data_IF_876046630571
#
_entry.id   IF_876046630571
#
_cell.length_a   1.000
_cell.length_b   1.000
_cell.length_c   1.000
_cell.angle_alpha   90.00
_cell.angle_beta   90.00
_cell.angle_gamma   90.00
#
_symmetry.space_group_name_H-M   'P 1'
#
loop_
_entity.id
_entity.type
_entity.pdbx_description
1 polymer ?
2 non-polymer ?
3 non-polymer ?
4 non-polymer ?
5 non-polymer ?
6 non-polymer ?
7 water ?
#
# COMPACT_ATOMS: atom_id res chain seq x y z
N UNK A 1 3.58 12.30 -17.99
CA UNK A 1 2.48 13.19 -17.52
C UNK A 1 2.74 13.72 -16.12
N UNK A 2 2.33 14.97 -15.85
CA UNK A 2 2.54 15.64 -14.55
C UNK A 2 2.14 14.81 -13.34
N UNK A 3 0.93 14.27 -13.40
CA UNK A 3 0.36 13.47 -12.33
C UNK A 3 0.51 11.99 -12.53
N UNK A 4 1.45 11.42 -11.78
CA UNK A 4 1.78 10.03 -11.88
C UNK A 4 1.34 9.27 -10.65
N UNK A 5 0.69 8.12 -10.86
CA UNK A 5 0.23 7.30 -9.76
C UNK A 5 1.03 6.01 -9.65
N UNK A 6 1.46 5.71 -8.44
CA UNK A 6 2.24 4.49 -8.17
C UNK A 6 1.49 3.63 -7.14
N UNK A 7 0.90 2.52 -7.59
CA UNK A 7 0.13 1.66 -6.67
C UNK A 7 0.45 0.20 -6.81
N UNK A 8 0.10 -0.57 -5.78
CA UNK A 8 0.33 -2.02 -5.80
C UNK A 8 -0.72 -2.81 -6.60
N UNK A 9 -0.25 -3.54 -7.61
CA UNK A 9 -1.15 -4.30 -8.44
C UNK A 9 -1.67 -5.56 -7.71
N UNK A 10 -0.79 -6.33 -7.10
CA UNK A 10 -1.16 -7.56 -6.41
C UNK A 10 -1.79 -7.43 -5.00
N UNK A 11 -1.10 -7.89 -3.96
CA UNK A 11 -1.61 -7.80 -2.57
C UNK A 11 -0.65 -7.01 -1.66
N UNK A 12 -0.21 -5.86 -2.16
CA UNK A 12 0.72 -5.05 -1.39
C UNK A 12 2.13 -5.65 -1.35
N UNK A 13 3.08 -4.85 -0.85
CA UNK A 13 4.47 -5.26 -0.69
C UNK A 13 5.22 -5.54 -1.96
N UNK A 14 4.72 -4.94 -3.04
CA UNK A 14 5.28 -5.09 -4.35
C UNK A 14 6.56 -4.29 -4.46
N UNK A 15 6.64 -3.21 -3.67
CA UNK A 15 7.81 -2.33 -3.67
C UNK A 15 7.41 -0.91 -4.08
N UNK A 16 6.27 -0.46 -3.57
CA UNK A 16 5.77 0.89 -3.88
C UNK A 16 6.72 1.97 -3.32
N UNK A 17 7.07 1.83 -2.03
CA UNK A 17 8.00 2.76 -1.38
C UNK A 17 9.26 2.99 -2.22
N UNK A 18 9.98 1.91 -2.51
CA UNK A 18 11.18 2.04 -3.31
C UNK A 18 10.95 2.80 -4.62
N UNK A 19 9.84 2.53 -5.30
CA UNK A 19 9.64 3.20 -6.58
C UNK A 19 9.22 4.63 -6.42
N UNK A 20 8.55 4.94 -5.31
CA UNK A 20 8.15 6.32 -5.05
C UNK A 20 9.44 7.13 -4.81
N UNK A 21 10.26 6.66 -3.89
CA UNK A 21 11.51 7.31 -3.59
C UNK A 21 12.46 7.52 -4.80
N UNK A 22 12.42 6.60 -5.76
CA UNK A 22 13.26 6.70 -6.94
C UNK A 22 12.70 7.66 -7.98
N UNK A 23 11.38 7.71 -8.11
CA UNK A 23 10.79 8.59 -9.10
C UNK A 23 10.56 10.03 -8.66
N UNK A 24 10.50 10.25 -7.35
CA UNK A 24 10.27 11.57 -6.78
C UNK A 24 11.42 12.57 -7.04
N UNK A 25 12.51 12.07 -7.61
CA UNK A 25 13.64 12.91 -7.92
C UNK A 25 13.17 14.15 -8.66
N UNK A 26 12.16 13.99 -9.50
CA UNK A 26 11.61 15.09 -10.29
C UNK A 26 10.36 15.74 -9.69
N UNK A 27 9.83 15.11 -8.64
CA UNK A 27 8.60 15.59 -8.02
C UNK A 27 8.68 16.76 -7.03
N UNK A 28 7.66 17.60 -7.07
CA UNK A 28 7.53 18.72 -6.18
C UNK A 28 6.67 18.22 -5.00
N UNK A 29 5.71 17.33 -5.30
CA UNK A 29 4.82 16.75 -4.27
C UNK A 29 4.65 15.23 -4.33
N UNK A 30 4.45 14.63 -3.17
CA UNK A 30 4.16 13.19 -3.08
C UNK A 30 2.98 13.14 -2.15
N UNK A 31 1.97 12.36 -2.52
CA UNK A 31 0.74 12.26 -1.73
C UNK A 31 0.27 10.83 -1.48
N UNK A 32 0.07 10.51 -0.19
CA UNK A 32 -0.47 9.23 0.25
C UNK A 32 -1.96 9.61 0.32
N UNK A 33 -2.80 8.82 -0.35
CA UNK A 33 -4.24 9.09 -0.42
C UNK A 33 -5.13 8.07 0.31
N UNK A 34 -4.56 6.99 0.81
CA UNK A 34 -5.35 6.01 1.55
C UNK A 34 -4.45 5.13 2.38
N UNK A 35 -5.08 4.39 3.29
CA UNK A 35 -4.34 3.53 4.18
C UNK A 35 -4.09 4.32 5.45
N UNK A 36 -3.11 3.83 6.21
CA UNK A 36 -2.74 4.45 7.47
C UNK A 36 -1.35 3.96 7.76
N UNK A 37 -1.13 3.36 8.92
CA UNK A 37 0.21 2.87 9.23
C UNK A 37 0.28 1.35 9.12
N UNK A 38 -0.61 0.80 8.32
CA UNK A 38 -0.57 -0.62 8.06
C UNK A 38 0.49 -0.73 6.95
N UNK A 39 0.65 0.33 6.18
CA UNK A 39 1.65 0.33 5.13
C UNK A 39 3.04 0.27 5.77
N UNK A 40 3.98 -0.33 5.06
CA UNK A 40 5.35 -0.44 5.52
C UNK A 40 6.17 -0.37 4.24
N UNK A 41 6.47 0.85 3.79
CA UNK A 41 7.22 0.98 2.55
C UNK A 41 8.69 1.15 2.89
N UNK A 42 9.51 0.23 2.39
CA UNK A 42 10.93 0.21 2.63
C UNK A 42 11.77 0.90 1.57
N UNK A 43 12.52 1.93 1.99
CA UNK A 43 13.41 2.68 1.12
C UNK A 43 14.80 2.22 1.49
N UNK A 44 15.70 2.29 0.50
CA UNK A 44 17.08 1.89 0.69
C UNK A 44 18.01 2.66 -0.22
N UNK A 45 18.74 3.61 0.38
CA UNK A 45 19.71 4.46 -0.32
C UNK A 45 21.08 4.00 0.14
N UNK A 46 21.95 3.67 -0.81
CA UNK A 46 23.28 3.20 -0.49
C UNK A 46 23.18 2.34 0.78
N UNK A 47 22.38 1.30 0.71
CA UNK A 47 22.25 0.41 1.85
C UNK A 47 21.64 0.90 3.14
N UNK A 48 21.31 2.16 3.24
CA UNK A 48 20.71 2.58 4.51
C UNK A 48 19.23 2.36 4.31
N UNK A 49 18.66 1.61 5.24
CA UNK A 49 17.26 1.24 5.21
C UNK A 49 16.31 2.13 6.01
N UNK A 50 15.12 2.35 5.45
CA UNK A 50 14.08 3.12 6.09
C UNK A 50 12.73 2.53 5.70
N UNK A 51 11.97 2.07 6.68
CA UNK A 51 10.65 1.56 6.42
C UNK A 51 9.66 2.62 6.93
N UNK A 52 8.96 3.25 5.99
CA UNK A 52 7.97 4.26 6.30
C UNK A 52 6.62 3.57 6.42
N UNK A 53 5.72 4.12 7.23
CA UNK A 53 4.39 3.55 7.40
C UNK A 53 3.35 4.59 6.98
N UNK A 54 3.21 5.63 7.82
CA UNK A 54 2.25 6.70 7.60
C UNK A 54 2.80 7.83 6.74
N UNK A 55 4.06 8.17 6.98
CA UNK A 55 4.70 9.26 6.26
C UNK A 55 5.06 8.89 4.81
N UNK A 56 4.69 9.73 3.85
CA UNK A 56 5.00 9.46 2.44
C UNK A 56 6.48 9.22 2.10
N UNK A 57 6.68 8.42 1.05
CA UNK A 57 8.01 8.08 0.61
C UNK A 57 8.72 9.16 -0.20
N UNK A 58 8.49 10.42 0.13
CA UNK A 58 9.19 11.49 -0.56
C UNK A 58 10.01 12.23 0.50
N UNK A 59 9.71 11.93 1.75
CA UNK A 59 10.35 12.53 2.91
C UNK A 59 11.87 12.64 2.84
N UNK A 60 12.56 11.62 2.33
CA UNK A 60 14.01 11.70 2.27
C UNK A 60 14.50 12.77 1.29
N UNK A 61 13.59 13.43 0.58
CA UNK A 61 14.00 14.46 -0.37
C UNK A 61 13.54 15.83 0.10
N UNK A 62 14.47 16.79 0.12
CA UNK A 62 14.10 18.15 0.55
C UNK A 62 13.30 18.90 -0.52
N UNK A 63 13.57 18.62 -1.78
CA UNK A 63 12.89 19.26 -2.88
C UNK A 63 11.41 18.84 -2.97
N UNK A 64 11.03 17.82 -2.22
CA UNK A 64 9.67 17.33 -2.26
C UNK A 64 8.86 17.68 -1.03
N UNK A 65 7.60 18.03 -1.24
CA UNK A 65 6.68 18.33 -0.15
C UNK A 65 5.86 17.01 0.03
N UNK A 66 5.93 16.44 1.23
CA UNK A 66 5.22 15.22 1.51
C UNK A 66 3.87 15.55 2.11
N UNK A 67 2.82 15.00 1.48
CA UNK A 67 1.42 15.21 1.85
C UNK A 67 0.67 13.98 2.36
N UNK A 68 -0.06 14.14 3.45
CA UNK A 68 -0.90 13.07 3.96
C UNK A 68 -2.32 13.57 3.63
N UNK A 69 -2.87 13.00 2.54
CA UNK A 69 -4.20 13.36 2.03
C UNK A 69 -5.37 12.91 2.85
N UNK A 70 -6.49 13.62 2.72
CA UNK A 70 -7.74 13.33 3.44
C UNK A 70 -8.15 11.87 3.51
N UNK A 71 -7.89 11.10 2.45
CA UNK A 71 -8.26 9.70 2.46
C UNK A 71 -7.50 8.80 3.42
N UNK A 72 -6.43 9.33 4.01
CA UNK A 72 -5.62 8.56 4.96
C UNK A 72 -6.17 8.66 6.38
N UNK A 73 -6.13 7.53 7.09
CA UNK A 73 -6.56 7.49 8.49
C UNK A 73 -5.30 7.79 9.32
N UNK A 74 -5.33 8.88 10.07
CA UNK A 74 -4.14 9.32 10.81
C UNK A 74 -4.08 9.03 12.29
N UNK A 75 -3.04 8.32 12.67
CA UNK A 75 -2.78 7.97 14.06
C UNK A 75 -1.76 9.00 14.60
N UNK A 76 -2.23 9.96 15.41
CA UNK A 76 -1.28 10.96 15.95
C UNK A 76 -0.06 10.32 16.64
N UNK A 77 -0.31 9.20 17.35
CA UNK A 77 0.74 8.50 18.05
C UNK A 77 1.75 7.96 17.06
N UNK A 78 1.27 7.33 15.99
CA UNK A 78 2.16 6.75 14.99
C UNK A 78 3.00 7.81 14.31
N UNK A 79 2.39 8.95 14.06
CA UNK A 79 3.07 10.06 13.41
C UNK A 79 4.27 10.60 14.25
N UNK A 80 4.01 10.97 15.49
CA UNK A 80 5.05 11.50 16.39
C UNK A 80 6.14 10.47 16.47
N UNK A 81 5.71 9.20 16.58
CA UNK A 81 6.58 8.04 16.68
C UNK A 81 7.51 7.93 15.50
N UNK A 82 6.99 8.02 14.29
CA UNK A 82 7.81 7.95 13.09
C UNK A 82 8.61 9.24 12.90
N UNK A 83 7.96 10.37 13.19
CA UNK A 83 8.54 11.72 13.05
C UNK A 83 9.85 11.91 13.79
N UNK A 84 9.84 11.54 15.06
CA UNK A 84 11.04 11.66 15.88
C UNK A 84 12.17 10.76 15.36
N UNK A 85 11.85 9.51 15.05
CA UNK A 85 12.87 8.61 14.58
C UNK A 85 13.53 9.18 13.33
N UNK A 86 12.72 9.72 12.44
CA UNK A 86 13.22 10.30 11.20
C UNK A 86 14.07 11.53 11.50
N UNK A 87 13.62 12.33 12.45
CA UNK A 87 14.30 13.55 12.88
C UNK A 87 15.69 13.27 13.40
N UNK A 88 15.82 12.29 14.29
CA UNK A 88 17.12 11.93 14.86
C UNK A 88 18.13 11.51 13.79
N UNK A 89 17.60 11.06 12.64
CA UNK A 89 18.39 10.63 11.50
C UNK A 89 18.60 11.80 10.51
N UNK A 90 18.34 13.02 10.97
CA UNK A 90 18.52 14.18 10.12
C UNK A 90 17.43 14.48 9.10
N UNK A 91 16.24 13.88 9.28
CA UNK A 91 15.14 14.16 8.36
C UNK A 91 14.22 15.15 9.03
N UNK A 92 14.24 16.41 8.55
CA UNK A 92 13.36 17.42 9.16
C UNK A 92 11.90 17.24 8.72
N UNK A 93 11.32 16.09 9.09
CA UNK A 93 9.94 15.72 8.71
C UNK A 93 8.97 16.91 8.72
N UNK A 94 8.93 17.61 9.85
CA UNK A 94 8.05 18.76 10.05
C UNK A 94 8.22 19.88 9.05
N UNK A 95 9.43 20.01 8.53
CA UNK A 95 9.72 21.04 7.57
C UNK A 95 9.30 20.59 6.17
N UNK A 96 9.08 19.29 5.97
CA UNK A 96 8.69 18.81 4.65
C UNK A 96 7.33 18.11 4.53
N UNK A 97 6.64 17.90 5.65
CA UNK A 97 5.34 17.21 5.65
C UNK A 97 4.09 18.04 5.93
N UNK A 98 3.07 17.86 5.07
CA UNK A 98 1.76 18.53 5.19
C UNK A 98 0.63 17.53 5.44
N UNK A 99 -0.46 17.99 6.07
CA UNK A 99 -1.62 17.13 6.39
C UNK A 99 -2.98 17.73 5.98
N UNK A 100 -3.99 16.86 5.99
CA UNK A 100 -5.35 17.25 5.69
C UNK A 100 -6.16 17.34 6.96
N UNK A 101 -6.94 18.40 7.10
CA UNK A 101 -7.79 18.53 8.25
C UNK A 101 -8.93 17.49 8.11
N UNK A 102 -9.15 16.98 6.89
CA UNK A 102 -10.20 15.99 6.69
C UNK A 102 -9.78 14.61 7.19
N UNK A 103 -8.48 14.36 7.25
CA UNK A 103 -7.98 13.08 7.72
C UNK A 103 -8.63 12.66 9.02
N UNK A 104 -9.24 11.47 9.05
CA UNK A 104 -9.88 10.97 10.27
C UNK A 104 -8.73 10.59 11.21
N UNK A 105 -8.95 10.70 12.52
CA UNK A 105 -7.92 10.35 13.51
C UNK A 105 -8.11 8.94 14.09
N UNK A 106 -7.02 8.16 14.13
CA UNK A 106 -7.03 6.80 14.67
C UNK A 106 -6.55 6.98 16.09
N UNK A 107 -7.32 6.53 17.07
CA UNK A 107 -6.96 6.67 18.46
C UNK A 107 -7.01 5.34 19.16
N UNK A 108 -6.18 5.17 20.15
CA UNK A 108 -6.13 3.94 20.91
C UNK A 108 -7.35 2.98 20.91
N UNK A 109 -8.55 3.51 21.15
CA UNK A 109 -9.75 2.65 21.19
C UNK A 109 -10.01 1.93 19.89
N UNK A 110 -9.55 2.52 18.80
CA UNK A 110 -9.67 1.93 17.48
C UNK A 110 -8.89 0.65 17.42
N UNK A 111 -7.83 0.54 18.22
CA UNK A 111 -7.01 -0.68 18.24
C UNK A 111 -7.69 -1.70 19.15
N UNK A 112 -8.36 -1.21 20.19
CA UNK A 112 -9.07 -2.09 21.10
C UNK A 112 -10.15 -2.80 20.24
N UNK A 113 -10.92 -2.01 19.51
CA UNK A 113 -11.96 -2.58 18.66
C UNK A 113 -11.37 -3.52 17.63
N UNK A 114 -10.37 -3.06 16.87
CA UNK A 114 -9.79 -3.93 15.84
C UNK A 114 -9.32 -5.25 16.46
N UNK A 115 -8.80 -5.19 17.68
CA UNK A 115 -8.35 -6.38 18.37
C UNK A 115 -9.56 -7.25 18.68
N UNK A 116 -10.56 -6.64 19.34
CA UNK A 116 -11.79 -7.34 19.72
C UNK A 116 -12.43 -8.05 18.53
N UNK A 117 -12.66 -7.29 17.46
CA UNK A 117 -13.28 -7.82 16.26
C UNK A 117 -12.48 -8.99 15.68
N UNK A 118 -11.14 -8.92 15.69
CA UNK A 118 -10.38 -10.03 15.14
C UNK A 118 -10.51 -11.31 15.95
N UNK A 119 -10.41 -11.22 17.26
CA UNK A 119 -10.54 -12.43 18.06
C UNK A 119 -11.92 -13.01 17.86
N UNK A 120 -12.94 -12.14 17.93
CA UNK A 120 -14.32 -12.58 17.75
C UNK A 120 -14.50 -13.43 16.48
N UNK A 121 -13.65 -13.20 15.48
CA UNK A 121 -13.68 -13.97 14.24
C UNK A 121 -13.01 -15.35 14.41
N UNK A 122 -12.20 -15.50 15.47
CA UNK A 122 -11.54 -16.76 15.69
C UNK A 122 -10.83 -17.23 14.44
N UNK A 123 -11.06 -18.49 14.09
CA UNK A 123 -10.43 -19.07 12.91
C UNK A 123 -10.62 -18.23 11.65
N UNK A 124 -11.66 -17.41 11.60
CA UNK A 124 -11.93 -16.62 10.41
C UNK A 124 -11.42 -15.18 10.49
N UNK A 125 -10.38 -14.94 11.30
CA UNK A 125 -9.80 -13.59 11.43
C UNK A 125 -9.15 -13.10 10.13
N UNK A 126 -9.40 -11.85 9.77
CA UNK A 126 -8.85 -11.27 8.54
C UNK A 126 -7.32 -11.33 8.47
N UNK A 127 -6.67 -11.01 9.59
CA UNK A 127 -5.23 -11.00 9.62
C UNK A 127 -4.84 -9.54 9.53
N UNK A 128 -5.62 -8.72 10.21
CA UNK A 128 -5.38 -7.30 10.22
C UNK A 128 -4.02 -6.96 10.87
N UNK A 129 -3.44 -5.84 10.46
CA UNK A 129 -2.15 -5.38 11.01
C UNK A 129 -2.29 -4.95 12.47
N UNK A 130 -3.52 -4.83 12.95
CA UNK A 130 -3.79 -4.44 14.34
C UNK A 130 -3.75 -2.95 14.66
N UNK A 131 -3.50 -2.11 13.66
CA UNK A 131 -3.39 -0.68 13.85
C UNK A 131 -4.72 0.06 14.02
N UNK A 132 -5.84 -0.62 13.83
CA UNK A 132 -7.14 0.03 13.97
C UNK A 132 -7.66 0.76 12.75
N UNK A 133 -7.11 0.41 11.59
CA UNK A 133 -7.52 1.03 10.32
C UNK A 133 -9.02 0.94 10.11
N UNK A 134 -9.53 -0.27 10.23
CA UNK A 134 -10.94 -0.51 10.01
C UNK A 134 -11.85 0.36 10.86
N UNK A 135 -11.78 0.23 12.20
CA UNK A 135 -12.61 1.01 13.11
C UNK A 135 -12.56 2.49 12.79
N UNK A 136 -11.38 2.97 12.40
CA UNK A 136 -11.21 4.38 12.04
C UNK A 136 -12.05 4.64 10.80
N UNK A 137 -11.93 3.77 9.80
CA UNK A 137 -12.73 3.92 8.57
C UNK A 137 -14.23 3.81 8.84
N UNK A 138 -14.57 2.94 9.79
CA UNK A 138 -15.96 2.72 10.19
C UNK A 138 -16.54 4.02 10.70
N UNK A 139 -15.89 4.55 11.74
CA UNK A 139 -16.33 5.78 12.39
C UNK A 139 -16.42 6.92 11.39
N UNK A 140 -15.50 6.89 10.44
CA UNK A 140 -15.48 7.91 9.42
C UNK A 140 -16.83 7.89 8.73
N UNK A 141 -17.05 6.81 7.98
CA UNK A 141 -18.25 6.60 7.20
C UNK A 141 -19.48 6.78 8.10
N UNK A 142 -19.37 6.32 9.36
CA UNK A 142 -20.46 6.48 10.32
C UNK A 142 -20.79 7.94 10.60
N UNK A 143 -19.79 8.83 10.52
CA UNK A 143 -19.97 10.26 10.78
C UNK A 143 -19.90 10.61 12.29
N UNK A 144 -19.22 9.76 13.05
CA UNK A 144 -19.02 9.98 14.48
C UNK A 144 -17.50 10.11 14.74
N UNK A 145 -16.70 9.83 13.72
CA UNK A 145 -15.28 9.90 13.88
C UNK A 145 -14.78 11.34 14.00
N UNK A 146 -13.58 11.44 14.57
CA UNK A 146 -12.93 12.71 14.74
C UNK A 146 -11.88 12.83 13.64
N UNK A 147 -11.73 14.04 13.12
CA UNK A 147 -10.74 14.28 12.08
C UNK A 147 -9.75 15.34 12.57
N UNK A 148 -8.62 15.47 11.88
CA UNK A 148 -7.61 16.44 12.25
C UNK A 148 -8.22 17.81 12.61
N UNK A 149 -9.14 18.29 11.78
CA UNK A 149 -9.77 19.57 12.03
C UNK A 149 -10.43 19.73 13.39
N UNK A 150 -10.95 18.64 13.97
CA UNK A 150 -11.61 18.76 15.27
C UNK A 150 -10.66 19.30 16.34
N UNK A 151 -9.37 19.21 16.05
CA UNK A 151 -8.38 19.70 16.98
C UNK A 151 -8.33 21.25 16.98
N UNK A 152 -8.87 21.91 15.97
CA UNK A 152 -8.82 23.36 15.97
C UNK A 152 -9.49 23.95 17.22
N UNK A 153 -10.41 23.20 17.83
CA UNK A 153 -11.10 23.64 19.05
C UNK A 153 -10.97 22.50 20.03
N UNK A 154 -10.02 22.63 20.94
CA UNK A 154 -9.76 21.60 21.93
C UNK A 154 -10.94 21.36 22.89
N UNK A 155 -11.69 22.41 23.23
CA UNK A 155 -12.81 22.19 24.14
C UNK A 155 -13.86 21.29 23.49
N UNK A 156 -14.36 21.67 22.31
CA UNK A 156 -15.36 20.83 21.66
C UNK A 156 -14.80 19.47 21.31
N UNK A 157 -13.50 19.39 21.01
CA UNK A 157 -12.89 18.09 20.70
C UNK A 157 -13.08 17.16 21.89
N UNK A 158 -12.67 17.64 23.07
CA UNK A 158 -12.80 16.83 24.29
C UNK A 158 -14.25 16.35 24.47
N UNK A 159 -15.22 17.22 24.21
CA UNK A 159 -16.62 16.86 24.32
C UNK A 159 -16.89 15.73 23.31
N UNK A 160 -16.64 16.01 22.04
CA UNK A 160 -16.85 15.06 20.96
C UNK A 160 -16.24 13.70 21.30
N UNK A 161 -14.95 13.71 21.64
CA UNK A 161 -14.22 12.52 22.00
C UNK A 161 -14.90 11.74 23.15
N UNK A 162 -15.37 12.48 24.15
CA UNK A 162 -16.03 11.87 25.29
C UNK A 162 -17.18 10.97 24.85
N UNK A 163 -18.13 11.54 24.09
CA UNK A 163 -19.29 10.80 23.57
C UNK A 163 -18.79 9.55 22.85
N UNK A 164 -17.92 9.77 21.87
CA UNK A 164 -17.33 8.74 21.04
C UNK A 164 -16.83 7.57 21.88
N UNK A 165 -15.89 7.88 22.76
CA UNK A 165 -15.31 6.87 23.62
C UNK A 165 -16.36 6.20 24.49
N UNK A 166 -17.34 6.97 24.96
CA UNK A 166 -18.39 6.36 25.77
C UNK A 166 -18.99 5.23 24.93
N UNK A 167 -19.55 5.59 23.78
CA UNK A 167 -20.18 4.65 22.85
C UNK A 167 -19.28 3.45 22.60
N UNK A 168 -18.05 3.71 22.20
CA UNK A 168 -17.12 2.62 21.91
C UNK A 168 -16.90 1.71 23.10
N UNK A 169 -16.69 2.29 24.28
CA UNK A 169 -16.46 1.51 25.51
C UNK A 169 -17.62 0.62 25.95
N UNK A 170 -18.84 1.08 25.69
CA UNK A 170 -20.01 0.28 26.05
C UNK A 170 -19.84 -1.09 25.43
N UNK A 171 -19.56 -1.10 24.13
CA UNK A 171 -19.39 -2.35 23.39
C UNK A 171 -18.15 -3.15 23.79
N UNK A 172 -17.03 -2.47 24.00
CA UNK A 172 -15.81 -3.20 24.41
C UNK A 172 -16.04 -3.84 25.77
N UNK A 173 -16.70 -3.12 26.65
CA UNK A 173 -16.99 -3.62 28.00
C UNK A 173 -18.06 -4.69 28.04
N UNK A 174 -19.25 -4.35 27.57
CA UNK A 174 -20.39 -5.28 27.60
C UNK A 174 -20.43 -6.41 26.55
N UNK A 175 -20.49 -6.05 25.28
CA UNK A 175 -20.56 -7.05 24.24
C UNK A 175 -19.29 -7.87 24.13
N UNK A 176 -18.14 -7.23 24.06
CA UNK A 176 -16.91 -8.01 23.95
C UNK A 176 -16.35 -8.46 25.29
N UNK A 177 -16.72 -7.77 26.36
CA UNK A 177 -16.21 -8.10 27.69
C UNK A 177 -14.69 -7.86 27.65
N UNK A 178 -14.32 -6.78 26.96
CA UNK A 178 -12.93 -6.37 26.78
C UNK A 178 -12.56 -5.25 27.74
N UNK A 179 -11.26 -4.96 27.84
CA UNK A 179 -10.75 -3.91 28.70
C UNK A 179 -11.14 -2.56 28.06
N UNK A 180 -11.67 -1.65 28.87
CA UNK A 180 -12.08 -0.34 28.36
C UNK A 180 -10.91 0.64 28.24
N UNK A 181 -10.93 1.45 27.20
CA UNK A 181 -9.89 2.44 26.97
C UNK A 181 -10.26 3.65 27.83
N UNK A 182 -9.25 4.28 28.45
CA UNK A 182 -9.48 5.43 29.32
C UNK A 182 -9.54 6.74 28.57
N UNK A 183 -10.67 7.42 28.71
CA UNK A 183 -10.90 8.68 28.06
C UNK A 183 -9.80 9.71 28.35
N UNK A 184 -9.56 9.96 29.63
CA UNK A 184 -8.55 10.94 30.05
C UNK A 184 -7.19 10.67 29.43
N UNK A 185 -6.79 9.41 29.40
CA UNK A 185 -5.50 9.05 28.82
C UNK A 185 -5.44 9.34 27.32
N UNK A 186 -6.54 9.11 26.62
CA UNK A 186 -6.54 9.38 25.19
C UNK A 186 -6.50 10.90 24.98
N UNK A 187 -7.35 11.62 25.71
CA UNK A 187 -7.40 13.08 25.61
C UNK A 187 -6.02 13.70 25.82
N UNK A 188 -5.33 13.29 26.87
CA UNK A 188 -4.01 13.83 27.17
C UNK A 188 -2.98 13.50 26.10
N UNK A 189 -2.80 12.21 25.81
CA UNK A 189 -1.83 11.83 24.80
C UNK A 189 -2.03 12.61 23.52
N UNK A 190 -3.29 12.82 23.15
CA UNK A 190 -3.59 13.50 21.90
C UNK A 190 -3.25 15.00 21.94
N UNK A 191 -3.83 15.70 22.91
CA UNK A 191 -3.61 17.11 23.03
C UNK A 191 -2.10 17.44 23.13
N UNK A 192 -1.31 16.49 23.61
CA UNK A 192 0.14 16.71 23.70
C UNK A 192 0.77 16.91 22.32
N UNK A 193 0.09 16.47 21.26
CA UNK A 193 0.63 16.62 19.90
C UNK A 193 -0.22 17.41 18.91
N UNK A 194 -1.38 17.87 19.35
CA UNK A 194 -2.29 18.61 18.50
C UNK A 194 -1.69 19.78 17.74
N UNK A 195 -0.92 20.60 18.43
CA UNK A 195 -0.32 21.77 17.80
C UNK A 195 0.62 21.34 16.69
N UNK A 196 1.48 20.37 17.00
CA UNK A 196 2.42 19.86 15.99
C UNK A 196 1.56 19.44 14.81
N UNK A 197 0.59 18.58 15.09
CA UNK A 197 -0.38 18.07 14.11
C UNK A 197 -0.97 19.20 13.26
N UNK A 198 -1.79 20.05 13.89
CA UNK A 198 -2.42 21.18 13.24
C UNK A 198 -1.44 22.13 12.55
N UNK A 199 -0.19 22.13 12.98
CA UNK A 199 0.78 23.01 12.36
C UNK A 199 1.02 22.59 10.90
N UNK A 200 0.93 21.29 10.62
CA UNK A 200 1.14 20.83 9.26
C UNK A 200 -0.09 20.83 8.35
N UNK A 201 -1.25 21.19 8.87
CA UNK A 201 -2.44 21.21 8.04
C UNK A 201 -2.26 22.17 6.86
N UNK A 202 -2.83 21.78 5.73
CA UNK A 202 -2.89 22.56 4.49
C UNK A 202 -4.20 22.12 3.82
N UNK A 203 -4.73 22.95 2.93
CA UNK A 203 -5.93 22.59 2.18
C UNK A 203 -5.36 21.82 0.95
N UNK A 204 -5.24 20.49 1.12
CA UNK A 204 -4.67 19.58 0.11
C UNK A 204 -5.33 19.63 -1.30
N UNK A 205 -6.67 19.68 -1.38
CA UNK A 205 -7.34 19.74 -2.69
C UNK A 205 -6.90 20.98 -3.48
N UNK A 206 -7.08 22.16 -2.87
CA UNK A 206 -6.74 23.44 -3.50
C UNK A 206 -5.27 23.48 -3.84
N UNK A 207 -4.45 22.91 -2.96
CA UNK A 207 -3.03 22.83 -3.21
C UNK A 207 -2.86 22.13 -4.57
N UNK A 208 -3.36 20.90 -4.67
CA UNK A 208 -3.25 20.07 -5.87
C UNK A 208 -3.87 20.72 -7.09
N UNK A 209 -4.91 21.51 -6.88
CA UNK A 209 -5.54 22.21 -7.98
C UNK A 209 -4.51 23.23 -8.52
N UNK A 210 -3.95 24.05 -7.65
CA UNK A 210 -2.96 25.02 -8.10
C UNK A 210 -1.65 24.39 -8.56
N UNK A 211 -1.19 23.37 -7.85
CA UNK A 211 0.03 22.68 -8.28
C UNK A 211 -0.18 22.08 -9.67
N UNK A 212 -1.43 21.68 -9.95
CA UNK A 212 -1.85 21.06 -11.21
C UNK A 212 -1.80 22.09 -12.31
N UNK A 213 -2.51 23.19 -12.14
CA UNK A 213 -2.55 24.26 -13.14
C UNK A 213 -1.14 24.78 -13.43
N UNK A 214 -0.25 24.68 -12.45
CA UNK A 214 1.15 25.11 -12.58
C UNK A 214 1.99 24.13 -13.39
N UNK A 215 1.52 22.90 -13.53
CA UNK A 215 2.26 21.91 -14.28
C UNK A 215 3.26 21.19 -13.42
N UNK A 216 3.13 21.29 -12.11
CA UNK A 216 4.04 20.61 -11.21
C UNK A 216 3.91 19.10 -11.24
N UNK A 217 5.02 18.41 -11.04
CA UNK A 217 5.08 16.95 -11.01
C UNK A 217 4.54 16.39 -9.68
N UNK A 218 3.35 15.81 -9.70
CA UNK A 218 2.84 15.23 -8.47
C UNK A 218 2.94 13.71 -8.56
N UNK A 219 3.23 13.08 -7.43
CA UNK A 219 3.33 11.63 -7.36
C UNK A 219 2.39 11.21 -6.24
N UNK A 220 1.49 10.29 -6.55
CA UNK A 220 0.57 9.79 -5.55
C UNK A 220 1.11 8.43 -5.24
N UNK A 221 1.27 8.15 -3.96
CA UNK A 221 1.81 6.90 -3.48
C UNK A 221 0.72 6.04 -2.82
N UNK A 222 0.52 4.84 -3.36
CA UNK A 222 -0.49 3.98 -2.81
C UNK A 222 -0.03 3.16 -1.62
N UNK A 223 -1.02 2.58 -0.94
CA UNK A 223 -0.80 1.72 0.21
C UNK A 223 -1.54 0.39 -0.12
N UNK A 224 -1.06 -0.71 0.45
CA UNK A 224 -1.63 -2.03 0.24
C UNK A 224 -1.64 -2.36 -1.26
N UNK A 225 -2.54 -3.25 -1.69
CA UNK A 225 -2.65 -3.60 -3.09
C UNK A 225 -4.08 -3.77 -3.61
N UNK A 226 -4.19 -3.72 -4.95
CA UNK A 226 -5.45 -3.87 -5.72
C UNK A 226 -6.42 -4.95 -5.20
N UNK A 227 -5.94 -6.17 -4.96
CA UNK A 227 -6.84 -7.21 -4.47
C UNK A 227 -7.23 -7.08 -2.99
N UNK A 228 -6.77 -5.99 -2.36
CA UNK A 228 -7.07 -5.69 -0.97
C UNK A 228 -8.11 -4.56 -0.96
N UNK A 229 -8.49 -4.11 -2.15
CA UNK A 229 -9.47 -3.05 -2.25
C UNK A 229 -10.76 -3.40 -1.51
N UNK A 230 -11.24 -2.46 -0.71
CA UNK A 230 -12.45 -2.69 0.04
C UNK A 230 -13.61 -3.11 -0.87
N UNK A 231 -13.69 -2.56 -2.09
CA UNK A 231 -14.77 -2.88 -3.01
C UNK A 231 -14.47 -4.02 -3.97
N UNK A 232 -13.34 -3.90 -4.66
CA UNK A 232 -12.95 -4.86 -5.68
C UNK A 232 -12.11 -6.03 -5.23
N UNK A 233 -11.69 -6.05 -3.97
CA UNK A 233 -10.87 -7.17 -3.52
C UNK A 233 -11.59 -8.42 -3.02
N UNK A 234 -10.79 -9.31 -2.44
CA UNK A 234 -11.31 -10.56 -1.94
C UNK A 234 -12.01 -10.34 -0.62
N UNK A 235 -13.09 -9.57 -0.68
CA UNK A 235 -13.88 -9.27 0.49
C UNK A 235 -14.35 -10.59 1.10
N UNK A 236 -14.36 -10.69 2.45
CA UNK A 236 -13.96 -9.65 3.41
C UNK A 236 -12.47 -9.65 3.85
N UNK A 237 -11.64 -10.47 3.20
CA UNK A 237 -10.24 -10.51 3.54
C UNK A 237 -9.59 -9.42 2.74
N UNK A 238 -9.96 -8.19 3.10
CA UNK A 238 -9.47 -7.01 2.44
C UNK A 238 -9.05 -5.92 3.45
N UNK A 239 -8.59 -4.79 2.94
CA UNK A 239 -8.25 -3.67 3.79
C UNK A 239 -9.49 -2.77 3.59
N UNK A 240 -9.82 -1.95 4.60
CA UNK A 240 -11.00 -1.07 4.57
C UNK A 240 -10.93 0.19 3.73
N UNK A 241 -9.93 0.28 2.86
CA UNK A 241 -9.85 1.43 1.99
C UNK A 241 -9.82 1.01 0.52
N UNK A 242 -10.08 1.98 -0.35
CA UNK A 242 -10.05 1.76 -1.77
C UNK A 242 -8.63 1.88 -2.30
N UNK A 243 -7.93 0.76 -2.29
CA UNK A 243 -6.58 0.74 -2.80
C UNK A 243 -6.49 0.89 -4.34
N UNK A 244 -7.64 1.00 -5.01
CA UNK A 244 -7.61 1.16 -6.46
C UNK A 244 -7.48 2.65 -6.88
N UNK A 245 -6.95 2.86 -8.09
CA UNK A 245 -6.74 4.20 -8.61
C UNK A 245 -7.86 5.22 -8.33
N UNK A 246 -9.10 4.75 -8.18
CA UNK A 246 -10.21 5.65 -7.88
C UNK A 246 -9.96 6.34 -6.55
N UNK A 247 -9.22 5.66 -5.67
CA UNK A 247 -8.90 6.21 -4.35
C UNK A 247 -8.08 7.50 -4.43
N UNK A 248 -7.21 7.59 -5.43
CA UNK A 248 -6.39 8.76 -5.58
C UNK A 248 -7.28 10.02 -5.54
N UNK A 249 -8.29 10.04 -6.41
CA UNK A 249 -9.15 11.19 -6.45
C UNK A 249 -9.94 11.34 -5.16
N UNK A 250 -10.52 10.27 -4.62
CA UNK A 250 -11.33 10.46 -3.41
C UNK A 250 -10.53 10.82 -2.16
N UNK A 251 -9.32 10.28 -2.07
CA UNK A 251 -8.50 10.51 -0.92
C UNK A 251 -7.57 11.70 -0.96
N UNK A 252 -7.61 12.51 -2.02
CA UNK A 252 -6.75 13.68 -2.09
C UNK A 252 -7.52 14.97 -2.40
N UNK A 253 -8.52 14.87 -3.29
CA UNK A 253 -9.30 16.02 -3.69
C UNK A 253 -8.95 16.48 -5.09
N UNK A 254 -8.05 15.77 -5.74
CA UNK A 254 -7.67 16.08 -7.12
C UNK A 254 -8.71 15.45 -8.06
N UNK A 255 -9.26 16.22 -8.96
CA UNK A 255 -10.24 15.66 -9.87
C UNK A 255 -9.70 14.50 -10.70
N UNK A 256 -10.45 13.38 -10.76
CA UNK A 256 -10.16 12.12 -11.48
C UNK A 256 -9.58 12.31 -12.86
N UNK A 257 -10.02 13.35 -13.56
CA UNK A 257 -9.52 13.60 -14.91
C UNK A 257 -8.04 14.04 -14.90
N UNK A 258 -7.52 14.47 -13.75
CA UNK A 258 -6.13 14.90 -13.72
C UNK A 258 -5.09 13.81 -13.55
N UNK A 259 -5.48 12.54 -13.61
CA UNK A 259 -4.46 11.49 -13.51
C UNK A 259 -3.87 11.33 -14.92
N UNK A 260 -2.55 11.37 -15.04
CA UNK A 260 -1.93 11.24 -16.34
C UNK A 260 -1.32 9.86 -16.54
N UNK A 261 -0.73 9.31 -15.49
CA UNK A 261 -0.10 8.01 -15.59
C UNK A 261 -0.27 7.15 -14.35
N UNK A 262 -0.72 5.91 -14.56
CA UNK A 262 -0.92 4.98 -13.46
C UNK A 262 0.09 3.87 -13.66
N UNK A 263 1.10 3.85 -12.80
CA UNK A 263 2.14 2.84 -12.90
C UNK A 263 1.78 1.78 -11.89
N UNK A 264 1.58 0.56 -12.41
CA UNK A 264 1.25 -0.57 -11.56
C UNK A 264 2.49 -1.27 -11.08
N UNK A 265 2.70 -1.30 -9.77
CA UNK A 265 3.88 -1.96 -9.27
C UNK A 265 3.55 -3.43 -9.26
N UNK A 266 4.38 -4.20 -9.95
CA UNK A 266 4.21 -5.64 -10.10
C UNK A 266 5.43 -6.46 -9.69
N UNK A 267 5.30 -7.28 -8.64
CA UNK A 267 6.40 -8.13 -8.20
C UNK A 267 6.61 -9.33 -9.14
N UNK A 268 7.86 -9.78 -9.27
CA UNK A 268 8.20 -10.92 -10.13
C UNK A 268 7.48 -12.22 -9.75
N UNK A 269 6.93 -12.28 -8.55
CA UNK A 269 6.20 -13.44 -8.09
C UNK A 269 5.09 -12.83 -7.24
N UNK A 270 4.37 -13.63 -6.46
CA UNK A 270 3.28 -13.08 -5.66
C UNK A 270 3.44 -13.36 -4.18
N UNK A 271 2.87 -12.48 -3.37
CA UNK A 271 2.86 -12.65 -1.92
C UNK A 271 1.54 -12.17 -1.35
N UNK A 272 1.21 -12.70 -0.18
CA UNK A 272 0.02 -12.28 0.52
C UNK A 272 0.46 -12.29 1.98
N UNK A 273 -0.06 -11.36 2.78
CA UNK A 273 0.17 -11.27 4.21
C UNK A 273 -1.25 -11.05 4.73
N UNK A 274 -1.71 -12.02 5.49
CA UNK A 274 -3.07 -11.99 6.00
C UNK A 274 -3.78 -13.20 5.35
N UNK A 275 -5.04 -13.38 5.71
CA UNK A 275 -5.85 -14.49 5.23
C UNK A 275 -6.54 -14.14 3.89
N UNK A 276 -6.92 -15.11 3.09
CA UNK A 276 -7.58 -14.78 1.86
C UNK A 276 -7.13 -15.58 0.65
N UNK A 277 -7.97 -15.69 -0.38
CA UNK A 277 -7.67 -16.44 -1.60
C UNK A 277 -6.29 -16.13 -2.17
N UNK A 278 -5.61 -17.15 -2.66
CA UNK A 278 -4.28 -17.03 -3.28
C UNK A 278 -4.02 -18.24 -4.23
N UNK A 279 -4.73 -18.29 -5.38
CA UNK A 279 -4.60 -19.36 -6.37
C UNK A 279 -3.21 -19.95 -6.62
N UNK A 280 -2.22 -19.06 -6.74
CA UNK A 280 -0.85 -19.48 -7.06
C UNK A 280 0.07 -19.68 -5.86
N UNK A 281 -0.51 -19.79 -4.67
CA UNK A 281 0.25 -19.98 -3.46
C UNK A 281 1.11 -21.24 -3.51
N UNK A 282 2.36 -21.10 -3.03
CA UNK A 282 3.30 -22.19 -3.02
C UNK A 282 3.68 -22.58 -1.58
N UNK A 283 3.51 -23.85 -1.23
CA UNK A 283 3.83 -24.36 0.10
C UNK A 283 5.01 -25.34 -0.03
N UNK A 284 5.76 -25.27 -1.13
CA UNK A 284 6.88 -26.19 -1.36
C UNK A 284 8.26 -25.48 -1.30
N UNK A 285 9.33 -26.21 -1.62
CA UNK A 285 10.70 -25.63 -1.62
C UNK A 285 10.71 -24.31 -2.35
N UNK A 286 10.02 -24.26 -3.50
CA UNK A 286 9.95 -23.02 -4.28
C UNK A 286 9.29 -21.96 -3.42
N UNK A 287 8.22 -22.35 -2.72
CA UNK A 287 7.53 -21.42 -1.85
C UNK A 287 8.52 -20.87 -0.83
N UNK A 288 9.17 -21.75 -0.08
CA UNK A 288 10.14 -21.31 0.92
C UNK A 288 11.30 -20.53 0.28
N UNK A 289 11.74 -20.99 -0.89
CA UNK A 289 12.81 -20.32 -1.61
C UNK A 289 12.40 -18.89 -1.88
N UNK A 290 11.24 -18.72 -2.50
CA UNK A 290 10.75 -17.38 -2.80
C UNK A 290 10.76 -16.56 -1.54
N UNK A 291 10.21 -17.12 -0.45
CA UNK A 291 10.20 -16.41 0.82
C UNK A 291 11.61 -15.96 1.27
N UNK A 292 12.48 -16.95 1.43
CA UNK A 292 13.87 -16.79 1.84
C UNK A 292 14.58 -15.78 0.95
N UNK A 293 14.63 -16.06 -0.34
CA UNK A 293 15.32 -15.17 -1.25
C UNK A 293 14.84 -13.74 -1.27
N UNK A 294 13.55 -13.53 -1.06
CA UNK A 294 13.01 -12.18 -1.13
C UNK A 294 12.72 -11.53 0.21
N UNK A 295 13.32 -12.04 1.30
CA UNK A 295 13.11 -11.51 2.64
C UNK A 295 11.64 -11.11 2.72
N UNK A 296 10.77 -12.08 2.48
CA UNK A 296 9.33 -11.77 2.51
C UNK A 296 8.69 -11.76 3.90
N UNK A 297 8.94 -10.70 4.65
CA UNK A 297 8.34 -10.54 5.98
C UNK A 297 7.75 -9.15 6.06
N UNK A 298 6.61 -9.04 6.73
CA UNK A 298 5.93 -7.76 6.84
C UNK A 298 6.70 -6.58 7.38
N UNK A 299 6.87 -5.58 6.52
CA UNK A 299 7.54 -4.34 6.86
C UNK A 299 6.81 -3.61 7.99
N UNK A 300 5.74 -4.19 8.54
CA UNK A 300 4.98 -3.59 9.63
C UNK A 300 4.72 -4.56 10.79
N UNK A 301 4.34 -5.81 10.50
CA UNK A 301 4.07 -6.76 11.58
C UNK A 301 5.16 -7.83 11.65
N UNK A 302 6.02 -7.90 10.64
CA UNK A 302 7.08 -8.88 10.67
C UNK A 302 6.61 -10.31 10.42
N UNK A 303 5.34 -10.46 10.06
CA UNK A 303 4.77 -11.78 9.76
C UNK A 303 5.39 -12.30 8.49
N UNK A 304 5.39 -13.61 8.36
CA UNK A 304 5.92 -14.27 7.18
C UNK A 304 4.90 -14.05 6.05
N UNK A 305 5.39 -13.63 4.91
CA UNK A 305 4.45 -13.43 3.83
C UNK A 305 4.26 -14.76 3.10
N UNK A 306 3.08 -14.96 2.54
CA UNK A 306 2.79 -16.18 1.78
C UNK A 306 3.36 -15.84 0.43
N UNK A 307 3.89 -16.83 -0.26
CA UNK A 307 4.47 -16.64 -1.56
C UNK A 307 3.77 -17.54 -2.59
N UNK A 308 3.85 -17.11 -3.85
CA UNK A 308 3.27 -17.84 -4.95
C UNK A 308 3.83 -17.30 -6.25
N UNK A 309 3.45 -17.94 -7.36
CA UNK A 309 3.92 -17.52 -8.68
C UNK A 309 3.18 -16.28 -9.07
N UNK A 310 3.69 -15.58 -10.06
CA UNK A 310 3.01 -14.40 -10.56
C UNK A 310 1.67 -14.89 -11.19
N UNK A 311 0.58 -14.22 -10.81
CA UNK A 311 -0.73 -14.53 -11.33
C UNK A 311 -1.13 -13.47 -12.34
N UNK A 312 -1.17 -13.88 -13.58
CA UNK A 312 -1.56 -13.01 -14.69
C UNK A 312 -3.08 -12.77 -14.77
N UNK A 313 -3.85 -13.74 -14.30
CA UNK A 313 -5.30 -13.61 -14.34
C UNK A 313 -5.68 -12.45 -13.43
N UNK A 314 -5.27 -12.54 -12.17
CA UNK A 314 -5.57 -11.49 -11.22
C UNK A 314 -4.88 -10.15 -11.60
N UNK A 315 -3.65 -10.19 -12.13
CA UNK A 315 -2.99 -8.95 -12.50
C UNK A 315 -3.79 -8.16 -13.54
N UNK A 316 -4.50 -8.89 -14.42
CA UNK A 316 -5.28 -8.20 -15.44
C UNK A 316 -6.54 -7.59 -14.81
N UNK A 317 -6.92 -8.05 -13.63
CA UNK A 317 -8.05 -7.42 -12.97
C UNK A 317 -7.46 -6.05 -12.56
N UNK A 318 -6.24 -6.10 -12.02
CA UNK A 318 -5.54 -4.86 -11.64
C UNK A 318 -5.44 -3.92 -12.84
N UNK A 319 -4.99 -4.44 -13.98
CA UNK A 319 -4.90 -3.61 -15.18
C UNK A 319 -6.14 -2.74 -15.44
N UNK A 320 -7.28 -3.40 -15.63
CA UNK A 320 -8.52 -2.66 -15.91
C UNK A 320 -9.03 -1.81 -14.74
N UNK A 321 -9.01 -2.35 -13.54
CA UNK A 321 -9.48 -1.57 -12.42
C UNK A 321 -8.69 -0.24 -12.28
N UNK A 322 -7.38 -0.32 -12.46
CA UNK A 322 -6.50 0.82 -12.29
C UNK A 322 -6.17 1.77 -13.45
N UNK A 323 -6.49 1.39 -14.68
CA UNK A 323 -6.17 2.22 -15.84
C UNK A 323 -4.64 2.24 -15.98
N UNK A 324 -4.02 1.12 -15.67
CA UNK A 324 -2.58 1.04 -15.76
C UNK A 324 -2.07 1.66 -17.06
N UNK A 325 -0.98 2.42 -16.97
CA UNK A 325 -0.37 2.98 -18.16
C UNK A 325 0.87 2.12 -18.30
N UNK A 326 1.38 1.65 -17.16
CA UNK A 326 2.54 0.80 -17.22
C UNK A 326 2.74 0.04 -15.93
N UNK A 327 3.64 -0.93 -16.00
CA UNK A 327 4.02 -1.76 -14.86
C UNK A 327 5.48 -1.45 -14.59
N UNK A 328 5.85 -1.58 -13.31
CA UNK A 328 7.25 -1.50 -12.89
C UNK A 328 7.43 -2.94 -12.37
N UNK A 329 8.24 -3.72 -13.07
CA UNK A 329 8.45 -5.10 -12.67
C UNK A 329 9.53 -5.18 -11.59
N UNK A 330 9.13 -5.51 -10.36
CA UNK A 330 10.06 -5.56 -9.24
C UNK A 330 10.47 -6.95 -8.76
N UNK A 331 11.65 -7.01 -8.15
CA UNK A 331 12.24 -8.23 -7.58
C UNK A 331 12.55 -9.40 -8.52
N UNK A 332 12.92 -9.07 -9.76
CA UNK A 332 13.27 -10.08 -10.75
C UNK A 332 14.42 -10.92 -10.17
N UNK A 333 15.41 -10.22 -9.60
CA UNK A 333 16.59 -10.85 -9.03
C UNK A 333 16.28 -12.05 -8.13
N UNK A 334 15.21 -11.96 -7.35
CA UNK A 334 14.82 -13.02 -6.45
C UNK A 334 14.54 -14.33 -7.21
N UNK A 335 14.30 -14.23 -8.51
CA UNK A 335 14.03 -15.42 -9.31
C UNK A 335 15.26 -16.17 -9.76
N UNK A 336 16.43 -15.52 -9.71
CA UNK A 336 17.70 -16.13 -10.14
C UNK A 336 17.95 -17.53 -9.55
N UNK A 337 18.47 -18.45 -10.37
CA UNK A 337 18.74 -19.79 -9.88
C UNK A 337 17.66 -20.81 -10.17
N UNK A 338 16.41 -20.39 -10.22
CA UNK A 338 15.29 -21.28 -10.52
C UNK A 338 15.41 -21.93 -11.91
N UNK A 339 15.18 -23.24 -11.99
CA UNK A 339 15.27 -23.94 -13.28
C UNK A 339 14.15 -23.53 -14.22
N UNK A 340 12.93 -23.43 -13.71
CA UNK A 340 11.78 -23.02 -14.50
C UNK A 340 10.96 -22.08 -13.64
N UNK A 341 10.31 -21.13 -14.30
CA UNK A 341 9.45 -20.18 -13.60
C UNK A 341 8.06 -20.27 -14.24
N UNK A 342 7.02 -20.32 -13.41
CA UNK A 342 5.68 -20.45 -13.92
C UNK A 342 4.85 -19.18 -13.76
N UNK A 343 3.92 -18.98 -14.67
CA UNK A 343 3.03 -17.82 -14.57
C UNK A 343 1.65 -18.34 -14.92
N UNK A 344 0.70 -18.12 -14.00
CA UNK A 344 -0.67 -18.56 -14.19
C UNK A 344 -1.37 -17.72 -15.26
N UNK A 345 -1.86 -18.39 -16.28
CA UNK A 345 -2.51 -17.72 -17.38
C UNK A 345 -4.02 -17.85 -17.35
N UNK A 346 -4.55 -18.78 -16.57
CA UNK A 346 -5.99 -18.96 -16.48
C UNK A 346 -6.44 -19.66 -15.19
N UNK A 347 -7.74 -19.61 -14.93
CA UNK A 347 -8.33 -20.24 -13.75
C UNK A 347 -9.30 -21.36 -14.15
N UNK A 348 -9.20 -22.50 -13.49
CA UNK A 348 -10.10 -23.62 -13.74
C UNK A 348 -11.13 -23.57 -12.61
N UNK A 349 -12.34 -23.16 -12.96
CA UNK A 349 -13.43 -23.07 -12.01
C UNK A 349 -13.79 -24.48 -11.48
N UNK A 350 -14.30 -24.55 -10.25
CA UNK A 350 -14.68 -25.82 -9.61
C UNK A 350 -15.80 -26.58 -10.35
N UNK A 351 -16.41 -25.94 -11.35
CA UNK A 351 -17.46 -26.53 -12.17
C UNK A 351 -16.88 -27.01 -13.50
N UNK A 352 -15.59 -26.84 -13.68
CA UNK A 352 -14.97 -27.31 -14.91
C UNK A 352 -14.53 -26.27 -15.91
N UNK A 353 -15.10 -25.07 -15.89
CA UNK A 353 -14.74 -24.05 -16.88
C UNK A 353 -13.35 -23.41 -16.76
N UNK A 354 -12.78 -23.13 -17.92
CA UNK A 354 -11.50 -22.46 -17.99
C UNK A 354 -11.93 -21.01 -18.12
N UNK A 355 -11.49 -20.17 -17.19
CA UNK A 355 -11.85 -18.77 -17.27
C UNK A 355 -10.55 -17.96 -17.19
N UNK A 356 -10.57 -16.73 -17.71
CA UNK A 356 -9.38 -15.86 -17.61
C UNK A 356 -9.73 -14.57 -16.87
N UNK A 357 -10.80 -14.60 -16.09
CA UNK A 357 -11.28 -13.45 -15.33
C UNK A 357 -11.27 -13.91 -13.88
N UNK A 358 -11.37 -12.99 -12.91
CA UNK A 358 -11.31 -13.39 -11.51
C UNK A 358 -12.64 -13.26 -10.77
N UNK A 359 -12.80 -14.02 -9.66
CA UNK A 359 -13.98 -14.03 -8.79
C UNK A 359 -13.89 -12.70 -7.99
N UNK A 360 -14.92 -12.35 -7.23
CA UNK A 360 -14.85 -11.11 -6.47
C UNK A 360 -14.66 -11.40 -4.97
N UNK A 361 -15.76 -11.65 -4.26
CA UNK A 361 -15.71 -11.94 -2.84
C UNK A 361 -14.87 -13.19 -2.64
N UNK A 362 -14.28 -13.31 -1.46
CA UNK A 362 -13.41 -14.43 -1.11
C UNK A 362 -14.07 -15.80 -1.30
N UNK A 363 -15.30 -15.95 -0.81
CA UNK A 363 -16.05 -17.23 -0.93
C UNK A 363 -16.06 -17.74 -2.37
N UNK A 364 -16.25 -16.81 -3.29
CA UNK A 364 -16.32 -17.15 -4.69
C UNK A 364 -15.00 -17.61 -5.28
N UNK A 365 -13.93 -17.63 -4.47
CA UNK A 365 -12.60 -18.07 -4.93
C UNK A 365 -12.30 -19.50 -4.48
N UNK A 366 -13.14 -20.05 -3.61
CA UNK A 366 -12.90 -21.36 -3.04
C UNK A 366 -12.13 -22.38 -3.87
N UNK A 367 -12.80 -23.27 -4.58
CA UNK A 367 -12.08 -24.30 -5.30
C UNK A 367 -11.34 -23.91 -6.55
N UNK A 368 -11.19 -22.62 -6.81
CA UNK A 368 -10.55 -22.16 -8.04
C UNK A 368 -9.12 -22.67 -8.21
N UNK A 369 -8.76 -23.08 -9.42
CA UNK A 369 -7.44 -23.64 -9.66
C UNK A 369 -6.70 -22.89 -10.71
N UNK A 370 -5.36 -22.74 -10.52
CA UNK A 370 -4.50 -22.03 -11.47
C UNK A 370 -3.97 -22.87 -12.62
N UNK A 371 -4.01 -22.30 -13.84
CA UNK A 371 -3.46 -22.96 -15.03
C UNK A 371 -2.20 -22.15 -15.43
N UNK A 372 -1.06 -22.82 -15.41
CA UNK A 372 0.21 -22.18 -15.72
C UNK A 372 0.77 -22.31 -17.12
N UNK A 373 1.76 -21.48 -17.35
CA UNK A 373 2.55 -21.45 -18.56
C UNK A 373 3.91 -21.57 -17.85
N UNK A 374 4.71 -22.55 -18.23
CA UNK A 374 6.00 -22.77 -17.57
C UNK A 374 7.13 -22.32 -18.47
N UNK A 375 7.93 -21.36 -17.98
CA UNK A 375 9.03 -20.82 -18.77
C UNK A 375 10.39 -21.16 -18.17
N UNK A 376 11.43 -21.15 -19.01
CA UNK A 376 12.81 -21.44 -18.60
C UNK A 376 13.35 -20.45 -17.56
N UNK A 377 14.06 -20.96 -16.55
CA UNK A 377 14.62 -20.08 -15.55
C UNK A 377 15.95 -19.54 -16.07
N UNK A 378 16.73 -18.92 -15.20
CA UNK A 378 18.03 -18.39 -15.58
C UNK A 378 19.06 -18.52 -14.45
N UNK A 379 20.29 -18.80 -14.86
CA UNK A 379 21.41 -18.98 -13.94
C UNK A 379 22.10 -17.66 -13.57
N UNK A 380 22.16 -16.75 -14.54
CA UNK A 380 22.81 -15.47 -14.35
C UNK A 380 22.26 -14.66 -13.18
N UNK A 381 23.08 -13.75 -12.68
CA UNK A 381 22.68 -12.88 -11.58
C UNK A 381 21.95 -11.71 -12.21
N UNK A 382 20.86 -11.30 -11.59
CA UNK A 382 20.08 -10.18 -12.08
C UNK A 382 20.24 -9.00 -11.11
N UNK A 383 20.45 -9.35 -9.84
CA UNK A 383 20.60 -8.36 -8.79
C UNK A 383 21.52 -7.20 -9.15
N UNK A 384 21.03 -5.99 -8.92
CA UNK A 384 21.79 -4.80 -9.20
C UNK A 384 21.90 -4.37 -10.65
N UNK A 385 21.44 -5.20 -11.59
CA UNK A 385 21.53 -4.85 -13.02
C UNK A 385 20.65 -3.64 -13.30
N UNK A 386 21.13 -2.72 -14.14
CA UNK A 386 20.40 -1.51 -14.46
C UNK A 386 20.38 -1.33 -15.96
N UNK A 387 20.49 -2.43 -16.68
CA UNK A 387 20.52 -2.39 -18.13
C UNK A 387 20.02 -3.73 -18.66
N UNK A 388 18.92 -3.69 -19.42
CA UNK A 388 18.34 -4.92 -19.98
C UNK A 388 19.43 -5.82 -20.54
N UNK A 389 20.43 -5.22 -21.20
CA UNK A 389 21.51 -6.01 -21.75
C UNK A 389 22.06 -6.99 -20.71
N UNK A 390 22.08 -6.58 -19.44
CA UNK A 390 22.60 -7.46 -18.41
C UNK A 390 21.63 -8.57 -18.04
N UNK A 391 20.42 -8.51 -18.56
CA UNK A 391 19.41 -9.52 -18.24
C UNK A 391 19.49 -10.68 -19.23
N UNK A 392 19.52 -11.92 -18.73
CA UNK A 392 19.58 -13.07 -19.66
C UNK A 392 18.29 -13.22 -20.45
N UNK A 393 18.39 -13.78 -21.66
CA UNK A 393 17.23 -13.96 -22.55
C UNK A 393 16.00 -14.61 -21.93
N UNK A 394 16.21 -15.55 -21.02
CA UNK A 394 15.10 -16.20 -20.34
C UNK A 394 14.25 -15.10 -19.68
N UNK A 395 14.92 -14.27 -18.85
CA UNK A 395 14.28 -13.15 -18.12
C UNK A 395 13.61 -12.19 -19.07
N UNK A 396 14.31 -11.85 -20.15
CA UNK A 396 13.75 -10.96 -21.14
C UNK A 396 12.47 -11.60 -21.68
N UNK A 397 12.55 -12.90 -21.95
CA UNK A 397 11.41 -13.65 -22.47
C UNK A 397 10.28 -13.57 -21.46
N UNK A 398 10.60 -13.88 -20.21
CA UNK A 398 9.63 -13.83 -19.13
C UNK A 398 9.00 -12.43 -19.08
N UNK A 399 9.77 -11.40 -19.38
CA UNK A 399 9.24 -10.05 -19.37
C UNK A 399 8.29 -9.86 -20.56
N UNK A 400 8.73 -10.29 -21.74
CA UNK A 400 7.91 -10.15 -22.93
C UNK A 400 6.58 -10.88 -22.70
N UNK A 401 6.67 -12.11 -22.20
CA UNK A 401 5.49 -12.93 -21.95
C UNK A 401 4.47 -12.19 -21.05
N UNK A 402 4.94 -11.67 -19.91
CA UNK A 402 4.05 -10.94 -19.02
C UNK A 402 3.41 -9.84 -19.85
N UNK A 403 4.20 -9.13 -20.64
CA UNK A 403 3.63 -8.06 -21.45
C UNK A 403 2.58 -8.57 -22.43
N UNK A 404 2.91 -9.66 -23.11
CA UNK A 404 1.98 -10.28 -24.06
C UNK A 404 0.69 -10.61 -23.33
N UNK A 405 0.82 -11.34 -22.24
CA UNK A 405 -0.31 -11.72 -21.43
C UNK A 405 -1.16 -10.59 -20.84
N UNK A 406 -0.66 -9.36 -20.88
CA UNK A 406 -1.37 -8.24 -20.27
C UNK A 406 -1.73 -7.08 -21.16
N UNK A 407 -0.89 -6.82 -22.17
CA UNK A 407 -1.14 -5.69 -23.04
C UNK A 407 -0.76 -4.37 -22.39
N UNK A 408 0.20 -4.44 -21.47
CA UNK A 408 0.69 -3.24 -20.79
C UNK A 408 2.21 -3.39 -20.74
N UNK A 409 2.95 -2.34 -21.18
CA UNK A 409 4.41 -2.35 -21.17
C UNK A 409 5.03 -2.30 -19.78
N UNK A 410 6.09 -3.06 -19.60
CA UNK A 410 6.84 -3.04 -18.34
C UNK A 410 7.85 -1.90 -18.49
N UNK A 411 7.45 -0.71 -18.06
CA UNK A 411 8.28 0.48 -18.18
C UNK A 411 9.49 0.57 -17.27
N UNK A 412 9.41 -0.07 -16.11
CA UNK A 412 10.55 -0.06 -15.20
C UNK A 412 10.80 -1.46 -14.69
N UNK A 413 12.07 -1.78 -14.47
CA UNK A 413 12.49 -3.09 -13.95
C UNK A 413 13.42 -2.86 -12.77
N UNK A 414 13.11 -3.49 -11.63
CA UNK A 414 13.89 -3.34 -10.41
C UNK A 414 14.69 -4.62 -10.03
N UNK A 415 16.00 -4.42 -9.78
CA UNK A 415 16.90 -5.51 -9.47
C UNK A 415 17.56 -5.46 -8.09
N UNK A 416 16.91 -4.83 -7.12
CA UNK A 416 17.47 -4.78 -5.78
C UNK A 416 16.72 -3.77 -4.94
N UNK A 417 16.81 -3.83 -3.59
CA UNK A 417 16.10 -2.86 -2.73
C UNK A 417 16.67 -1.45 -2.87
N UNK A 418 17.93 -1.34 -3.29
CA UNK A 418 18.57 -0.05 -3.40
C UNK A 418 18.00 0.77 -4.52
N UNK A 419 17.74 2.04 -4.23
CA UNK A 419 17.20 2.96 -5.23
C UNK A 419 17.89 2.86 -6.60
N UNK A 420 19.16 2.50 -6.60
CA UNK A 420 19.90 2.47 -7.85
C UNK A 420 19.91 1.16 -8.64
N UNK A 421 19.57 0.05 -7.98
CA UNK A 421 19.55 -1.24 -8.68
C UNK A 421 18.21 -1.34 -9.41
N UNK A 422 18.09 -0.53 -10.46
CA UNK A 422 16.87 -0.42 -11.23
C UNK A 422 17.21 0.13 -12.63
N UNK A 423 16.33 -0.15 -13.60
CA UNK A 423 16.47 0.40 -14.93
C UNK A 423 15.10 0.99 -15.28
N UNK A 424 15.08 2.28 -15.60
CA UNK A 424 13.83 2.92 -15.96
C UNK A 424 13.90 2.88 -17.47
N UNK A 425 12.86 2.38 -18.11
CA UNK A 425 12.88 2.31 -19.55
C UNK A 425 12.06 3.47 -20.12
N UNK A 426 10.93 3.75 -19.48
CA UNK A 426 10.07 4.86 -19.88
C UNK A 426 9.73 5.48 -18.53
N UNK A 427 9.99 6.78 -18.41
CA UNK A 427 9.74 7.52 -17.17
C UNK A 427 8.35 8.15 -17.28
N UNK A 428 7.42 7.71 -16.40
CA UNK A 428 6.03 8.19 -16.36
C UNK A 428 5.91 9.70 -16.43
N UNK A 429 6.90 10.42 -15.91
CA UNK A 429 6.85 11.87 -15.96
C UNK A 429 7.02 12.44 -17.38
N UNK A 430 7.43 11.60 -18.33
CA UNK A 430 7.59 12.05 -19.71
C UNK A 430 6.33 11.75 -20.55
N UNK A 431 5.73 10.58 -20.31
CA UNK A 431 4.52 10.15 -21.03
C UNK A 431 3.39 11.17 -20.87
#
# INVERSE_FOLDING_TARGET
>A
GNNVVVLGTQWGDEGKGKIVDLLTERAKYVVRYQGGHNAGHTLVINGEKTVLHLIPSGILRENVTSIIGNGVVLSPAALMKEMKELEDRGIPVRERLLLSEACPLILDYHVALDNAREKARGAKAIGTTGRGIGPAYEDKVARRGLRVGDLFDKETFAEKLKEVMEYHNFQLVNYYKAEAVDYQKVLDDTMAVADILTSMVVDVSDLLDQARQRGDFVMFEGAQGTLLDIDHGTYPYVTSSNTTAGGVATGSGLGPRYVDYVLGILKAYSTRVGAGPFPTELFDETGEFLCKQGNEFGATTGRRRRTGWLDTVAVRRAVQLNSLSGFCLTKLDVLDGLKEVKLCVAYRMPDGREVTTTPLAADDWKGVEPIYETMPGWSESTFGVKDRSGLPQAALNYIKRIEELTGVPIDIISTGPDRTETMILRDPFDA
#
